data_IF_148028871716
#
_entry.id   IF_148028871716
#
_cell.length_a   1.000
_cell.length_b   1.000
_cell.length_c   1.000
_cell.angle_alpha   90.00
_cell.angle_beta   90.00
_cell.angle_gamma   90.00
#
_symmetry.space_group_name_H-M   'P 1'
#
loop_
_entity.id
_entity.type
_entity.pdbx_description
1 polymer ?
#
# COMPACT_ATOMS: atom_id res chain seq x y z
N UNK A 1 6.54 -18.81 2.76
CA UNK A 1 7.71 -17.96 3.05
C UNK A 1 8.22 -18.81 4.28
N UNK A 2 9.24 -19.68 3.75
CA UNK A 2 9.91 -20.60 5.14
C UNK A 2 10.16 -19.40 6.40
N UNK A 3 10.13 -19.64 7.83
CA UNK A 3 10.46 -18.79 8.33
C UNK A 3 9.38 -17.87 9.09
N UNK A 4 8.41 -17.16 7.98
CA UNK A 4 7.74 -16.24 8.02
C UNK A 4 6.11 -16.27 8.56
N UNK A 5 5.33 -16.12 9.33
CA UNK A 5 3.94 -15.82 9.50
C UNK A 5 3.43 -15.13 8.55
N UNK A 6 2.35 -15.05 8.17
CA UNK A 6 1.63 -14.43 7.29
C UNK A 6 0.04 -14.13 7.61
N UNK A 7 -0.33 -12.91 8.24
CA UNK A 7 -1.28 -12.43 8.64
C UNK A 7 -2.22 -11.52 7.35
N UNK A 8 -3.08 -11.90 6.96
CA UNK A 8 -4.01 -11.29 6.00
C UNK A 8 -4.96 -10.58 6.86
N UNK A 9 -5.06 -9.43 6.35
CA UNK A 9 -5.97 -8.05 6.89
C UNK A 9 -7.06 -7.27 5.52
N UNK A 10 -7.87 -7.94 5.04
CA UNK A 10 -9.18 -7.17 4.73
C UNK A 10 -9.27 -5.64 5.03
N UNK A 11 -9.02 -4.46 4.27
CA UNK A 11 -9.80 -3.36 4.87
C UNK A 11 -10.91 -2.57 4.19
N UNK A 12 -11.82 -2.06 4.92
CA UNK A 12 -12.79 -1.50 4.05
C UNK A 12 -12.35 -0.14 3.56
N UNK A 13 -13.18 0.56 2.20
CA UNK A 13 -13.11 1.47 1.41
C UNK A 13 -13.37 2.97 2.56
N UNK A 14 -13.21 2.94 3.31
CA UNK A 14 -13.93 3.77 4.30
C UNK A 14 -12.84 4.48 5.54
N UNK A 15 -12.56 6.01 5.91
CA UNK A 15 -10.76 6.54 6.22
C UNK A 15 -11.13 6.10 7.47
N UNK A 16 -12.15 6.03 8.39
CA UNK A 16 -11.99 6.32 10.08
C UNK A 16 -11.70 4.62 10.22
N UNK A 17 -12.87 3.72 9.45
CA UNK A 17 -12.87 2.57 10.07
C UNK A 17 -11.40 1.56 9.37
N UNK A 18 -10.92 1.69 8.45
CA UNK A 18 -9.60 0.86 8.18
C UNK A 18 -8.56 1.50 8.85
N UNK A 19 -8.34 2.70 9.26
CA UNK A 19 -7.60 3.43 10.71
C UNK A 19 -7.69 2.41 11.28
N UNK A 20 -9.07 2.29 12.19
CA UNK A 20 -9.15 1.92 13.56
C UNK A 20 -8.83 0.54 13.67
N UNK A 21 -9.41 -0.38 12.53
CA UNK A 21 -8.88 -2.02 12.07
C UNK A 21 -7.47 -2.25 12.56
N UNK A 22 -6.76 -1.24 11.37
CA UNK A 22 -5.20 -1.24 11.47
C UNK A 22 -4.74 -0.99 12.59
N UNK A 23 -4.94 0.19 13.20
CA UNK A 23 -4.57 0.30 14.99
C UNK A 23 -4.84 -0.76 15.69
N UNK A 24 -6.01 -1.68 15.69
CA UNK A 24 -6.47 -2.45 16.63
C UNK A 24 -5.40 -3.99 16.29
N UNK A 25 -5.37 -3.97 14.98
CA UNK A 25 -4.71 -5.38 14.48
C UNK A 25 -3.34 -5.29 14.44
N UNK A 26 -2.56 -4.26 14.50
CA UNK A 26 -1.19 -3.62 14.49
C UNK A 26 -0.83 -4.01 16.04
N UNK A 27 -1.54 -3.40 16.81
CA UNK A 27 -1.53 -3.38 18.56
C UNK A 27 -0.93 -5.19 19.00
N UNK A 28 -2.06 -5.59 18.38
CA UNK A 28 -2.92 -7.11 18.56
C UNK A 28 -1.51 -8.51 18.29
N UNK A 29 -1.10 -8.22 17.04
CA UNK A 29 -0.15 -8.87 15.98
C UNK A 29 1.46 -8.42 16.71
N UNK A 30 1.58 -7.29 16.54
CA UNK A 30 3.09 -6.87 16.64
C UNK A 30 3.62 -7.17 15.74
N UNK A 31 3.35 -6.75 14.19
CA UNK A 31 4.01 -7.44 12.99
C UNK A 31 5.61 -7.02 13.03
N UNK A 32 6.52 -7.79 12.47
CA UNK A 32 7.63 -7.19 11.81
C UNK A 32 7.38 -6.63 10.64
N UNK A 33 6.63 -6.46 10.20
CA UNK A 33 6.88 -6.26 8.47
C UNK A 33 5.18 -6.14 7.72
N UNK A 34 4.70 -4.46 7.74
CA UNK A 34 3.34 -4.42 7.02
C UNK A 34 3.51 -3.84 5.96
N UNK A 35 2.86 -4.88 4.97
CA UNK A 35 3.08 -4.33 3.55
C UNK A 35 1.44 -4.41 2.88
N UNK A 36 1.01 -2.43 3.20
CA UNK A 36 -0.43 -2.26 2.64
C UNK A 36 -0.08 -2.49 1.04
N UNK A 37 -0.92 -3.10 0.44
CA UNK A 37 -1.69 -3.16 -1.03
C UNK A 37 -2.92 -2.26 -1.17
N UNK A 38 -3.59 -2.15 -2.76
CA UNK A 38 -4.41 -1.30 -3.06
C UNK A 38 -3.88 -1.13 -4.78
N UNK A 39 -5.29 -0.89 -5.00
CA UNK A 39 -5.40 -0.91 -6.78
C UNK A 39 -5.13 0.21 -7.01
N UNK A 40 -3.93 0.46 -8.09
CA UNK A 40 -3.97 1.49 -8.78
C UNK A 40 -4.78 1.31 -10.88
N UNK A 41 -5.77 1.59 -10.77
CA UNK A 41 -6.30 1.44 -12.35
C UNK A 41 -5.89 2.42 -13.46
N UNK A 42 -4.99 3.48 -12.87
CA UNK A 42 -4.29 3.62 -14.65
C UNK A 42 -2.65 3.42 -14.61
N UNK A 43 -1.99 2.14 -13.80
CA UNK A 43 -0.79 2.03 -13.47
C UNK A 43 -0.91 0.44 -14.63
N UNK A 44 0.07 0.54 -15.53
CA UNK A 44 0.49 -0.98 -15.78
C UNK A 44 1.35 -1.59 -14.79
N UNK A 45 1.94 -1.49 -14.19
CA UNK A 45 3.09 -1.85 -13.15
C UNK A 45 2.44 -2.21 -11.41
N UNK A 46 3.17 -3.03 -11.11
CA UNK A 46 3.29 -3.19 -9.67
C UNK A 46 4.47 -2.34 -8.85
N UNK A 47 3.97 -1.06 -7.99
CA UNK A 47 4.47 0.17 -7.75
C UNK A 47 4.40 0.26 -5.82
N UNK A 48 6.11 0.15 -5.60
CA UNK A 48 6.27 0.24 -4.21
C UNK A 48 6.06 2.05 -4.10
N UNK A 49 5.10 2.09 -3.25
CA UNK A 49 5.41 3.70 -2.31
C UNK A 49 6.55 3.68 -2.34
N UNK A 50 7.55 5.17 -2.10
CA UNK A 50 8.48 5.54 -1.48
C UNK A 50 7.79 6.48 -0.50
N UNK A 51 6.71 7.59 -0.32
CA UNK A 51 6.05 8.15 0.62
C UNK A 51 4.50 8.31 0.58
N UNK A 52 4.18 8.87 1.94
CA UNK A 52 3.07 8.80 2.41
C UNK A 52 3.14 10.60 2.29
N UNK A 53 1.80 11.06 2.12
CA UNK A 53 1.69 12.56 2.38
C UNK A 53 0.36 12.98 3.54
N UNK A 54 0.35 13.81 4.40
CA UNK A 54 -0.41 14.03 5.33
C UNK A 54 -1.43 14.80 4.90
N UNK A 55 -2.06 13.88 4.10
CA UNK A 55 -3.41 15.20 3.49
C UNK A 55 -4.02 13.88 2.55
N UNK A 56 -5.56 14.03 3.18
CA UNK A 56 -6.91 13.80 2.54
C UNK A 56 -7.51 14.73 1.73
N UNK A 57 -7.55 14.29 0.38
CA UNK A 57 -8.36 15.31 -0.31
C UNK A 57 -8.92 14.17 -1.66
N UNK A 58 -10.06 13.61 -1.20
CA UNK A 58 -10.90 12.52 -2.09
C UNK A 58 -11.48 13.62 -2.98
N UNK A 59 -11.18 12.71 -4.15
CA UNK A 59 -11.77 13.49 -5.55
C UNK A 59 -12.89 12.06 -5.72
N UNK A 60 -13.58 11.82 -5.09
CA UNK A 60 -14.24 10.74 -4.84
C UNK A 60 -14.84 10.63 -3.20
N UNK A 61 -16.54 10.17 -2.90
CA UNK A 61 -16.50 9.96 -1.44
C UNK A 61 -16.32 8.56 -1.70
N UNK A 62 -16.02 8.41 -0.47
CA UNK A 62 -15.71 6.70 0.11
C UNK A 62 -16.68 5.88 0.57
N UNK A 63 -16.51 4.39 1.02
CA UNK A 63 -17.46 3.56 1.25
C UNK A 63 -18.60 4.24 2.31
N UNK A 64 -18.18 4.84 3.29
CA UNK A 64 -19.04 5.53 4.22
C UNK A 64 -19.51 6.68 3.97
N UNK A 65 -19.30 7.38 2.43
CA UNK A 65 -19.52 9.14 2.21
C UNK A 65 -19.07 10.00 2.78
N UNK A 66 -17.48 9.78 3.26
CA UNK A 66 -16.85 10.77 3.25
C UNK A 66 -15.77 11.29 2.16
N UNK A 67 -15.97 12.31 1.82
CA UNK A 67 -15.25 13.15 1.16
C UNK A 67 -14.14 14.80 1.41
N UNK A 68 -13.54 14.31 2.24
CA UNK A 68 -12.64 15.61 2.99
C UNK A 68 -12.16 16.03 1.47
N UNK A 69 -11.51 17.54 2.04
CA UNK A 69 -11.04 18.70 1.07
C UNK A 69 -9.95 19.28 1.96
N UNK A 70 -8.81 18.75 1.52
CA UNK A 70 -7.79 19.72 1.88
C UNK A 70 -7.07 19.10 3.74
N UNK A 71 -8.37 18.19 4.01
CA UNK A 71 -7.51 17.90 5.52
C UNK A 71 -6.84 17.01 5.70
N UNK A 72 -6.09 17.51 7.22
CA UNK A 72 -4.96 16.10 7.64
C UNK A 72 -5.15 14.74 7.75
N UNK A 73 -4.54 13.94 7.37
CA UNK A 73 -4.65 12.28 7.99
C UNK A 73 -4.54 12.45 9.91
N UNK A 74 -3.28 13.11 10.20
CA UNK A 74 -3.76 13.33 11.79
C UNK A 74 -2.96 14.40 11.62
N UNK A 75 -3.54 15.29 12.50
CA UNK A 75 -3.51 16.93 13.15
C UNK A 75 -2.23 17.12 13.84
N UNK A 76 -1.48 18.11 12.86
CA UNK A 76 0.09 18.28 13.90
C UNK A 76 0.67 17.67 13.74
N UNK A 77 0.70 16.71 12.65
CA UNK A 77 1.84 15.25 12.58
C UNK A 77 2.90 16.19 11.36
N UNK A 78 3.90 15.38 11.14
CA UNK A 78 4.87 15.64 9.94
C UNK A 78 4.55 15.64 8.51
N UNK A 79 4.82 16.64 8.09
CA UNK A 79 3.83 17.01 6.15
C UNK A 79 4.45 15.11 5.50
N UNK A 80 5.17 14.16 5.74
CA UNK A 80 5.51 13.02 5.25
C UNK A 80 6.38 12.34 5.85
N UNK A 81 5.92 10.68 5.40
CA UNK A 81 6.66 10.03 5.83
C UNK A 81 7.41 8.82 4.45
N UNK A 82 8.48 8.40 4.75
CA UNK A 82 9.15 7.73 3.88
C UNK A 82 8.82 6.20 4.31
N UNK A 83 8.35 5.30 2.91
CA UNK A 83 8.40 3.84 3.39
C UNK A 83 9.43 3.33 4.25
N UNK A 84 9.21 2.46 4.32
CA UNK A 84 10.86 1.59 5.45
C UNK A 84 11.00 0.26 4.74
N UNK A 85 10.01 0.08 3.89
CA UNK A 85 10.13 -1.46 3.28
C UNK A 85 11.68 -0.79 2.53
N UNK A 86 12.27 -2.24 1.31
CA UNK A 86 13.61 -2.07 0.62
C UNK A 86 13.02 -1.84 -0.58
N UNK A 87 12.38 -0.55 -0.97
CA UNK A 87 11.30 -0.61 -2.53
C UNK A 87 12.34 -0.81 -3.24
N UNK A 88 13.77 -0.61 -3.48
CA UNK A 88 14.51 -1.03 -4.50
C UNK A 88 14.87 -2.13 -5.06
N UNK A 89 15.28 -3.01 -3.80
CA UNK A 89 15.17 -4.48 -3.66
C UNK A 89 14.09 -5.13 -4.24
N UNK A 90 12.69 -4.46 -3.74
CA UNK A 90 10.94 -5.25 -4.41
C UNK A 90 11.32 -4.74 -6.16
N UNK A 91 11.73 -3.44 -6.15
CA UNK A 91 11.28 -3.44 -7.53
C UNK A 91 12.98 -4.27 -8.44
N UNK A 92 13.72 -4.32 -8.25
CA UNK A 92 14.94 -5.27 -8.77
C UNK A 92 14.45 -6.52 -8.55
N UNK A 93 14.17 -7.16 -7.96
CA UNK A 93 13.35 -8.94 -7.54
C UNK A 93 12.08 -8.70 -8.54
N UNK A 94 11.38 -7.66 -8.56
CA UNK A 94 10.32 -7.98 -9.89
C UNK A 94 10.79 -7.52 -11.22
N UNK A 95 12.22 -6.50 -11.60
CA UNK A 95 12.45 -6.67 -12.81
C UNK A 95 13.56 -7.81 -13.17
N UNK A 96 13.80 -8.51 -12.35
CA UNK A 96 14.55 -9.91 -12.63
C UNK A 96 13.75 -10.96 -12.68
N UNK A 97 12.37 -11.02 -12.52
CA UNK A 97 11.34 -11.64 -13.34
C UNK A 97 10.39 -11.16 -14.02
N UNK A 98 10.99 -10.28 -15.20
CA UNK A 98 10.30 -9.80 -16.22
C UNK A 98 8.95 -8.91 -15.28
N UNK A 99 8.76 -8.40 -14.46
CA UNK A 99 7.60 -8.20 -14.12
C UNK A 99 7.29 -6.55 -14.17
N UNK A 100 6.82 -6.15 -14.66
CA UNK A 100 6.53 -4.54 -14.88
C UNK A 100 6.12 -3.88 -13.39
N UNK A 101 7.36 -2.89 -12.91
CA UNK A 101 7.69 -2.57 -11.77
C UNK A 101 8.64 -1.03 -11.68
N UNK A 102 8.06 -0.44 -11.08
CA UNK A 102 8.82 1.43 -10.26
C UNK A 102 8.39 1.58 -9.71
N UNK A 103 9.26 2.32 -8.65
CA UNK A 103 9.21 3.37 -7.64
C UNK A 103 8.23 4.15 -7.72
N UNK A 104 6.97 4.58 -6.83
CA UNK A 104 6.31 6.20 -7.15
C UNK A 104 6.55 6.32 -6.09
N UNK A 105 6.26 8.22 -6.45
CA UNK A 105 6.64 9.20 -5.35
C UNK A 105 5.32 9.82 -5.08
N UNK A 106 4.12 8.82 -5.40
CA UNK A 106 3.24 8.99 -4.90
C UNK A 106 1.85 8.60 -4.42
N UNK A 107 1.67 7.85 -3.20
CA UNK A 107 0.11 6.69 -3.04
C UNK A 107 -1.17 7.76 -3.54
N UNK A 108 -1.35 8.96 -3.79
CA UNK A 108 -2.62 9.68 -3.72
C UNK A 108 -3.26 10.61 -3.00
N UNK A 109 -3.51 10.93 -2.51
CA UNK A 109 -4.24 11.80 -1.81
C UNK A 109 -5.70 11.01 -1.21
N UNK A 110 -6.13 9.60 -1.21
CA UNK A 110 -7.21 9.16 -1.43
C UNK A 110 -6.86 7.99 -0.11
N UNK A 111 -7.65 6.84 0.30
CA UNK A 111 -7.68 5.99 1.09
C UNK A 111 -6.05 5.24 1.34
N UNK A 112 -5.69 4.96 -0.01
CA UNK A 112 -4.39 4.28 0.00
C UNK A 112 -3.36 5.28 0.86
N UNK A 113 -2.87 5.91 0.28
CA UNK A 113 -2.42 7.56 1.06
C UNK A 113 -2.60 7.90 2.37
N UNK A 114 -3.53 7.70 2.86
CA UNK A 114 -4.49 7.52 4.16
C UNK A 114 -3.99 6.52 5.06
N UNK A 115 -4.12 5.38 5.02
CA UNK A 115 -2.94 3.89 5.38
C UNK A 115 -1.98 4.32 5.57
N UNK A 116 -1.69 4.40 4.95
CA UNK A 116 0.15 4.51 4.29
C UNK A 116 0.57 5.10 5.72
N UNK A 117 -0.11 6.52 5.16
CA UNK A 117 0.65 7.80 6.23
C UNK A 117 -0.23 7.24 7.88
N UNK A 118 -1.05 6.61 8.06
CA UNK A 118 -1.18 6.71 9.53
C UNK A 118 -0.69 5.62 9.97
N UNK A 119 -0.30 4.44 9.27
CA UNK A 119 0.41 3.24 9.48
C UNK A 119 2.01 3.96 9.82
N UNK A 120 2.64 4.43 9.20
CA UNK A 120 3.86 5.04 9.19
C UNK A 120 3.86 6.09 10.79
N UNK A 121 2.46 6.66 10.66
CA UNK A 121 2.88 7.91 11.99
C UNK A 121 2.53 6.78 13.23
N UNK A 122 1.52 6.20 13.08
CA UNK A 122 1.51 5.23 14.71
C UNK A 122 2.84 4.46 14.94
N UNK A 123 3.26 3.59 13.94
CA UNK A 123 4.83 3.03 14.33
C UNK A 123 5.61 3.78 14.90
N UNK A 124 5.80 5.16 14.54
CA UNK A 124 6.35 5.88 14.62
C UNK A 124 6.59 6.63 16.16
N UNK A 125 5.16 7.07 16.64
CA UNK A 125 4.60 7.25 18.27
C UNK A 125 4.29 5.43 19.21
N UNK A 126 4.54 4.93 18.37
CA UNK A 126 4.71 3.63 19.18
C UNK A 126 6.45 3.11 19.50
N UNK A 127 7.20 3.92 18.57
CA UNK A 127 8.73 3.88 18.47
C UNK A 127 8.86 2.31 17.80
N UNK A 128 7.74 2.07 17.26
CA UNK A 128 8.33 0.35 16.99
C UNK A 128 9.35 0.23 15.67
N UNK A 129 10.06 -0.85 15.93
CA UNK A 129 10.87 -1.20 14.91
C UNK A 129 10.18 -1.65 13.76
N UNK A 130 9.47 -2.08 13.61
CA UNK A 130 8.26 -2.83 12.23
C UNK A 130 8.43 -1.70 10.80
N UNK A 131 8.88 -2.38 10.20
CA UNK A 131 8.58 -1.83 9.22
C UNK A 131 7.76 -2.20 8.28
N UNK A 132 7.61 -0.61 7.45
CA UNK A 132 6.11 -0.82 6.87
C UNK A 132 5.92 0.18 5.46
N UNK A 133 4.88 -0.20 4.39
CA UNK A 133 5.20 0.43 3.56
C UNK A 133 3.79 0.14 2.69
N UNK A 134 3.77 0.86 1.05
CA UNK A 134 2.60 0.55 0.25
C UNK A 134 3.23 -0.13 -1.06
N UNK A 135 1.99 -0.66 -1.41
CA UNK A 135 2.49 -1.53 -3.10
C UNK A 135 1.09 -1.44 -3.65
N UNK A 136 1.11 -0.47 -5.00
CA UNK A 136 -0.16 0.08 -5.78
C UNK A 136 0.25 -1.55 -6.84
N UNK A 137 -1.37 -1.71 -7.05
CA UNK A 137 -1.09 -2.84 -7.68
C UNK A 137 -1.96 -2.63 -8.81
N UNK A 138 -1.65 -2.82 -10.01
CA UNK A 138 -2.34 -2.71 -11.65
C UNK A 138 -3.90 -3.22 -11.28
N UNK A 139 -4.71 -2.59 -12.49
CA UNK A 139 -6.64 -3.85 -12.67
C UNK A 139 -6.04 -5.04 -12.78
N UNK A 140 -6.34 -5.99 -12.80
CA UNK A 140 -6.81 -7.67 -12.98
C UNK A 140 -7.34 -7.47 -14.17
N UNK A 141 -6.64 -8.35 -15.40
CA UNK A 141 -7.20 -8.42 -16.89
C UNK A 141 -8.63 -8.74 -16.63
N UNK A 142 -8.86 -9.91 -15.67
CA UNK A 142 -10.45 -10.05 -15.70
C UNK A 142 -11.56 -9.28 -14.79
N UNK A 143 -11.40 -7.90 -14.00
CA UNK A 143 -11.23 -6.90 -13.82
C UNK A 143 -11.81 -5.85 -14.43
N UNK A 144 -11.27 -6.28 -15.95
CA UNK A 144 -11.22 -4.87 -17.11
C UNK A 144 -12.89 -4.35 -17.78
N UNK A 145 -13.11 -3.68 -17.58
CA UNK A 145 -14.30 -3.22 -17.88
C UNK A 145 -14.82 -3.49 -19.32
N UNK A 146 -15.86 -4.44 -19.94
CA UNK A 146 -16.47 -4.66 -20.78
C UNK A 146 -16.32 -3.59 -21.58
N UNK A 147 -15.59 -3.61 -22.83
CA UNK A 147 -15.44 -2.79 -24.35
C UNK A 147 -14.17 -1.81 -24.20
N UNK A 148 -13.45 -1.85 -22.54
CA UNK A 148 -12.16 -1.11 -22.96
C UNK A 148 -11.25 -1.79 -22.69
N UNK A 149 -10.70 -1.63 -24.01
CA UNK A 149 -9.55 -2.76 -24.65
C UNK A 149 -7.93 -1.72 -24.26
N UNK A 150 -8.26 -0.27 -23.81
CA UNK A 150 -7.28 0.84 -24.12
C UNK A 150 -6.23 0.11 -22.01
N UNK A 151 -7.26 -0.47 -21.47
CA UNK A 151 -7.16 -0.41 -19.97
C UNK A 151 -5.67 -1.40 -19.67
N UNK A 152 -4.49 -0.71 -19.07
CA UNK A 152 -3.69 -1.20 -19.02
C UNK A 152 -3.81 -2.22 -17.10
N UNK A 153 -4.02 -3.92 -17.50
CA UNK A 153 -4.03 -4.65 -16.88
C UNK A 153 -2.70 -5.78 -16.83
N UNK A 154 -2.60 -6.65 -15.79
CA UNK A 154 -1.79 -7.33 -16.00
C UNK A 154 -2.63 -8.65 -15.13
N UNK A 155 -2.16 -10.18 -15.34
CA UNK A 155 -2.58 -11.10 -15.37
C UNK A 155 -2.43 -11.85 -13.75
N UNK A 156 -3.71 -12.25 -13.03
CA UNK A 156 -3.92 -12.03 -11.80
C UNK A 156 -2.37 -13.08 -11.49
N UNK A 157 -2.02 -14.10 -12.12
CA UNK A 157 -0.81 -14.81 -11.37
C UNK A 157 0.53 -13.79 -11.78
N UNK A 158 0.92 -12.93 -12.70
CA UNK A 158 2.14 -12.06 -12.40
C UNK A 158 1.46 -11.47 -11.04
N UNK A 159 0.53 -10.71 -11.11
CA UNK A 159 0.40 -10.00 -9.83
C UNK A 159 0.54 -10.42 -8.51
N UNK A 160 -0.41 -11.78 -8.51
CA UNK A 160 0.43 -12.97 -7.14
C UNK A 160 1.97 -13.39 -7.62
N UNK A 161 2.24 -13.59 -8.02
CA UNK A 161 3.56 -13.55 -8.35
C UNK A 161 4.55 -12.41 -8.23
N UNK A 162 4.15 -11.58 -8.60
CA UNK A 162 4.71 -10.47 -8.01
C UNK A 162 4.48 -9.51 -6.67
N UNK A 163 3.33 -9.94 -5.43
CA UNK A 163 3.31 -9.69 -4.61
C UNK A 163 4.21 -10.77 -3.54
N UNK A 164 4.13 -12.14 -4.30
CA UNK A 164 5.16 -13.13 -3.57
C UNK A 164 6.78 -12.84 -3.49
N UNK A 165 7.51 -12.00 -4.80
CA UNK A 165 8.63 -11.93 -4.84
C UNK A 165 8.79 -10.22 -3.83
N UNK A 166 7.76 -9.55 -3.33
CA UNK A 166 7.85 -8.31 -2.83
C UNK A 166 7.95 -8.89 -1.66
N UNK A 167 6.51 -9.43 -0.63
CA UNK A 167 7.50 -10.33 0.35
C UNK A 167 8.53 -10.98 0.63
N UNK A 168 8.95 -11.33 -0.35
CA UNK A 168 10.54 -12.03 -0.12
C UNK A 168 11.64 -11.58 -0.14
N UNK A 169 11.66 -10.48 -0.78
CA UNK A 169 12.18 -8.94 -0.66
C UNK A 169 12.24 -8.47 0.69
N UNK A 170 11.07 -8.27 1.55
CA UNK A 170 10.96 -7.39 2.71
C UNK A 170 11.69 -8.74 3.87
N UNK A 171 11.71 -9.96 3.41
CA UNK A 171 12.17 -10.62 4.41
C UNK A 171 13.74 -10.68 4.37
N UNK A 172 13.74 -11.12 3.12
CA UNK A 172 15.43 -11.10 3.13
C UNK A 172 16.46 -10.01 3.52
N UNK A 173 15.57 -8.90 4.01
CA UNK A 173 16.41 -8.08 4.31
C UNK A 173 16.17 -7.17 5.90
N UNK A 174 15.42 -8.10 7.01
CA UNK A 174 15.10 -7.89 8.13
C UNK A 174 16.59 -8.04 8.71
#
# INVERSE_FOLDING_TARGET
FEGATIELLNLPVERFKATDILERSIKEHQPDIIILLGEARSRGAITPERVAINVDDFRIPDNGGHQPREETVVEGAPPAYFSTLPIVAITNALGEAEIPSSISNTAGTYLCNRVFYFVMHLLGEMQSPTRAGFIHLPLLEEHRPEGEQNWICLPRDTVVQGVGLAIKACISQS
#
